data_IF_339907903087
#
_entry.id   IF_339907903087
#
_cell.length_a   1.000
_cell.length_b   1.000
_cell.length_c   1.000
_cell.angle_alpha   90.00
_cell.angle_beta   90.00
_cell.angle_gamma   90.00
#
_symmetry.space_group_name_H-M   'P 1'
#
loop_
_entity.id
_entity.type
_entity.pdbx_description
1 polymer ?
#
# COMPACT_ATOMS: atom_id res chain seq x y z
N UNK A 1 -1.15 2.60 -10.98
CA UNK A 1 -0.40 3.25 -10.43
C UNK A 1 0.85 3.09 -11.85
N UNK A 2 1.46 1.93 -11.61
CA UNK A 2 2.91 2.20 -12.44
C UNK A 2 2.08 2.92 -13.57
N UNK A 3 1.47 2.29 -14.74
CA UNK A 3 1.54 2.86 -16.12
C UNK A 3 1.30 4.39 -16.30
N UNK A 4 0.70 4.78 -14.57
CA UNK A 4 0.61 6.66 -15.00
C UNK A 4 2.11 7.15 -14.51
N UNK A 5 2.70 6.26 -13.20
CA UNK A 5 3.97 6.89 -13.20
C UNK A 5 5.09 7.24 -14.46
N UNK A 6 4.83 6.18 -15.53
CA UNK A 6 5.47 5.91 -16.60
C UNK A 6 5.12 7.34 -17.98
N UNK A 7 4.36 7.96 -17.21
CA UNK A 7 3.31 8.92 -17.79
C UNK A 7 3.61 10.17 -17.83
N UNK A 8 3.08 11.07 -19.64
CA UNK A 8 3.59 12.63 -18.90
C UNK A 8 2.51 13.03 -17.90
N UNK A 9 1.33 12.32 -17.24
CA UNK A 9 0.50 13.15 -16.35
C UNK A 9 1.27 13.20 -15.02
N UNK A 10 2.47 12.00 -14.89
CA UNK A 10 3.00 12.09 -13.48
C UNK A 10 3.86 13.41 -13.35
N UNK A 11 4.50 13.92 -14.36
CA UNK A 11 5.19 15.41 -14.22
C UNK A 11 4.48 16.48 -14.12
N UNK A 12 3.03 16.71 -14.14
CA UNK A 12 2.38 17.81 -13.92
C UNK A 12 2.45 18.44 -12.38
N UNK A 13 2.88 17.50 -10.82
CA UNK A 13 2.52 18.25 -10.02
C UNK A 13 3.88 17.96 -8.70
N UNK A 14 4.24 18.43 -7.91
CA UNK A 14 5.01 18.26 -6.94
C UNK A 14 5.13 16.74 -6.21
N UNK A 15 3.41 16.59 -6.34
CA UNK A 15 3.22 15.68 -5.58
C UNK A 15 2.02 14.85 -6.18
N UNK A 16 1.85 13.65 -6.15
CA UNK A 16 1.20 12.65 -6.61
C UNK A 16 0.34 11.46 -5.96
N UNK A 17 -1.05 10.67 -6.60
CA UNK A 17 -1.49 10.54 -5.49
C UNK A 17 -2.93 9.69 -6.52
N UNK A 18 -3.27 8.49 -6.38
CA UNK A 18 -4.50 7.33 -7.39
C UNK A 18 -5.69 7.15 -6.46
N UNK A 19 -6.34 7.73 -6.37
CA UNK A 19 -7.79 7.00 -5.79
C UNK A 19 -8.66 6.59 -6.65
N UNK A 20 -9.47 5.29 -6.10
CA UNK A 20 -10.41 4.78 -6.54
C UNK A 20 -11.78 5.69 -6.43
N UNK A 21 -12.81 5.56 -7.01
CA UNK A 21 -14.15 6.38 -6.81
C UNK A 21 -14.70 5.95 -5.15
N UNK A 22 -14.58 4.28 -4.55
CA UNK A 22 -14.32 4.25 -3.24
C UNK A 22 -13.60 4.48 -2.15
N UNK A 23 -13.40 5.81 -2.57
CA UNK A 23 -11.93 7.16 -1.63
C UNK A 23 -13.20 7.55 -0.97
N UNK A 24 -13.83 8.28 -1.12
CA UNK A 24 -14.98 9.08 -1.15
C UNK A 24 -16.10 8.40 0.22
N UNK A 25 -16.31 6.60 0.02
CA UNK A 25 -17.46 5.72 0.17
C UNK A 25 -16.47 5.24 1.79
N UNK A 26 -14.83 5.45 1.61
CA UNK A 26 -14.41 4.47 2.85
C UNK A 26 -14.09 5.63 3.50
N UNK A 27 -13.67 7.15 3.04
CA UNK A 27 -13.12 8.10 4.03
C UNK A 27 -14.05 9.43 4.42
N UNK A 28 -15.06 9.04 3.58
CA UNK A 28 -15.90 10.11 3.68
C UNK A 28 -15.68 11.77 3.23
N UNK A 29 -14.15 11.74 2.67
CA UNK A 29 -13.40 12.90 2.27
C UNK A 29 -13.55 12.95 0.59
N UNK A 30 -14.43 14.23 0.16
CA UNK A 30 -14.06 14.95 -0.84
C UNK A 30 -12.35 14.69 -1.32
N UNK A 31 -12.68 15.22 -2.82
CA UNK A 31 -10.99 15.43 -3.36
C UNK A 31 -10.67 17.11 -2.60
N UNK A 32 -11.46 18.02 -2.68
CA UNK A 32 -11.76 19.08 -1.83
C UNK A 32 -10.68 19.11 -0.35
N UNK A 33 -11.90 18.46 0.49
CA UNK A 33 -10.63 17.92 1.79
C UNK A 33 -9.50 17.58 1.71
N UNK A 34 -9.45 16.66 0.92
CA UNK A 34 -8.02 16.06 0.98
C UNK A 34 -6.86 17.18 0.27
N UNK A 35 -7.41 17.70 -0.82
CA UNK A 35 -6.46 18.73 -1.14
C UNK A 35 -5.92 19.80 0.02
N UNK A 36 -6.96 20.16 0.52
CA UNK A 36 -7.11 21.45 1.74
C UNK A 36 -6.17 20.45 3.18
N UNK A 37 -6.04 19.92 3.24
CA UNK A 37 -5.44 18.76 4.82
C UNK A 37 -4.05 18.68 3.51
N UNK A 38 -3.67 18.76 2.62
CA UNK A 38 -2.11 18.46 1.95
C UNK A 38 -1.86 19.98 1.94
N UNK A 39 -2.46 21.06 1.49
CA UNK A 39 -1.84 22.63 1.25
C UNK A 39 -2.10 23.34 2.74
N UNK A 40 -2.38 22.63 3.90
CA UNK A 40 -1.66 23.13 5.26
C UNK A 40 -0.39 22.07 5.93
N UNK A 41 -0.33 21.36 5.00
CA UNK A 41 1.36 20.83 5.33
C UNK A 41 2.52 20.68 4.49
N UNK A 42 2.48 21.37 3.31
CA UNK A 42 3.31 22.09 2.11
C UNK A 42 4.86 21.00 2.64
N UNK A 43 5.23 20.57 3.54
CA UNK A 43 6.55 20.71 3.72
C UNK A 43 6.62 18.86 4.27
N UNK A 44 5.38 17.73 3.88
CA UNK A 44 5.59 16.55 3.74
C UNK A 44 5.61 16.31 2.61
N UNK A 45 6.44 14.90 2.89
CA UNK A 45 6.94 14.02 1.60
C UNK A 45 5.77 13.10 0.78
N UNK A 46 5.20 12.59 2.39
CA UNK A 46 4.06 11.42 1.76
C UNK A 46 2.94 11.66 3.10
N UNK A 47 1.80 11.91 2.15
CA UNK A 47 0.06 11.85 2.60
C UNK A 47 -0.50 10.38 2.44
N UNK A 48 -1.07 9.78 3.96
CA UNK A 48 -1.97 8.37 3.75
C UNK A 48 -2.94 8.72 4.29
N UNK A 49 -3.78 8.03 3.83
CA UNK A 49 -5.57 7.84 4.72
C UNK A 49 -5.58 6.12 5.05
N UNK A 50 -5.63 6.16 6.16
CA UNK A 50 -6.17 4.67 6.44
C UNK A 50 -7.42 4.79 6.76
N UNK A 51 -8.55 4.30 6.23
CA UNK A 51 -9.98 4.20 6.76
C UNK A 51 -10.17 3.05 7.69
N UNK A 52 -8.86 2.61 7.98
CA UNK A 52 -9.24 1.47 8.86
C UNK A 52 -8.52 1.16 9.94
N UNK A 53 -8.51 2.69 10.77
CA UNK A 53 -7.42 2.18 11.86
C UNK A 53 -7.26 1.46 12.86
N UNK A 54 -6.41 0.70 12.73
CA UNK A 54 -6.52 -0.70 13.86
C UNK A 54 -6.45 -0.44 15.21
N UNK A 55 -6.85 -0.53 16.00
CA UNK A 55 -6.73 -0.93 17.34
C UNK A 55 -6.01 -1.78 17.84
N UNK A 56 -4.53 -1.63 17.34
CA UNK A 56 -3.46 -2.16 17.56
C UNK A 56 -4.16 -4.05 17.72
N UNK A 57 -4.38 -4.46 16.62
CA UNK A 57 -5.13 -5.85 16.29
C UNK A 57 -3.95 -6.48 15.91
N UNK A 58 -2.97 -5.91 14.88
CA UNK A 58 -1.63 -6.87 13.81
C UNK A 58 -0.47 -6.00 14.62
N UNK A 59 0.62 -7.13 14.69
CA UNK A 59 1.63 -5.77 14.10
C UNK A 59 2.46 -5.53 13.35
N UNK A 60 1.66 -5.56 12.13
CA UNK A 60 1.97 -5.04 11.07
C UNK A 60 0.80 -5.36 9.51
N UNK A 61 0.93 -4.79 8.56
CA UNK A 61 0.16 -5.25 7.34
C UNK A 61 0.16 -6.57 6.88
N UNK A 62 1.15 -7.32 7.19
CA UNK A 62 1.19 -8.74 7.07
C UNK A 62 0.82 -9.42 7.44
N UNK A 63 0.52 -9.38 8.69
CA UNK A 63 0.38 -10.11 10.00
C UNK A 63 -1.42 -10.25 9.21
N UNK A 64 -1.48 -9.25 9.13
CA UNK A 64 -3.04 -8.88 9.00
C UNK A 64 -3.38 -9.33 7.67
N UNK A 65 -2.69 -9.23 6.97
CA UNK A 65 -3.13 -10.03 5.77
C UNK A 65 -2.97 -11.51 5.89
N UNK A 66 -2.08 -12.06 6.42
CA UNK A 66 -2.01 -13.46 6.98
C UNK A 66 -3.54 -13.68 7.48
N UNK A 67 -3.67 -12.98 8.49
CA UNK A 67 -5.51 -13.61 8.95
C UNK A 67 -6.17 -13.33 8.03
N UNK A 68 -6.13 -12.65 7.05
CA UNK A 68 -7.83 -12.54 6.30
C UNK A 68 -7.17 -13.53 5.14
N UNK A 69 -5.65 -13.53 4.47
CA UNK A 69 -5.47 -14.60 3.34
C UNK A 69 -4.57 -15.29 3.78
N UNK A 70 -5.42 -16.86 4.56
CA UNK A 70 -4.13 -17.61 5.02
C UNK A 70 -3.02 -18.45 4.23
N UNK A 71 -1.86 -18.25 4.26
CA UNK A 71 -0.95 -18.95 3.26
C UNK A 71 -0.15 -17.25 2.68
N UNK A 72 -0.37 -16.20 2.89
CA UNK A 72 -0.34 -15.08 2.11
C UNK A 72 1.14 -14.49 2.31
N UNK A 73 1.79 -14.98 3.54
CA UNK A 73 3.67 -14.82 4.23
C UNK A 73 3.98 -15.33 3.74
N UNK A 74 4.12 -17.02 3.13
CA UNK A 74 4.90 -18.33 3.02
C UNK A 74 4.87 -18.06 0.82
N UNK A 75 3.86 -17.17 0.51
CA UNK A 75 3.85 -16.60 -0.90
C UNK A 75 4.73 -15.82 -0.92
N UNK A 76 4.37 -14.82 -0.38
CA UNK A 76 5.11 -13.64 -0.37
C UNK A 76 7.24 -13.65 0.39
N UNK A 77 7.68 -14.71 1.21
CA UNK A 77 8.22 -14.87 1.36
C UNK A 77 9.30 -15.57 0.18
N UNK A 78 8.75 -16.24 -0.39
CA UNK A 78 9.05 -17.17 -1.53
C UNK A 78 9.48 -16.03 -2.71
N UNK A 79 8.39 -14.96 -2.81
CA UNK A 79 8.49 -13.82 -3.53
C UNK A 79 9.27 -12.99 -3.57
N UNK A 80 9.78 -12.57 -2.25
CA UNK A 80 10.69 -11.46 -1.40
C UNK A 80 12.20 -12.36 -1.68
N UNK A 81 12.74 -13.75 -2.12
CA UNK A 81 13.87 -14.39 -2.26
C UNK A 81 14.16 -13.89 -3.16
N UNK A 82 13.37 -14.23 -4.49
CA UNK A 82 13.17 -14.24 -5.65
C UNK A 82 13.47 -12.98 -5.87
N UNK A 83 13.36 -12.29 -5.34
CA UNK A 83 13.48 -10.65 -5.79
C UNK A 83 14.89 -10.26 -4.96
N UNK A 84 15.26 -10.99 -4.18
CA UNK A 84 16.52 -11.21 -3.23
C UNK A 84 16.37 -9.41 -1.95
N UNK A 85 14.71 -9.61 -1.53
CA UNK A 85 14.51 -8.61 -0.63
C UNK A 85 14.84 -9.41 0.19
N UNK A 86 15.18 -8.99 1.95
CA UNK A 86 15.00 -9.00 3.04
C UNK A 86 13.72 -9.66 3.58
N UNK A 87 13.22 -10.78 3.67
CA UNK A 87 12.31 -11.07 4.73
C UNK A 87 12.37 -10.52 6.16
N UNK A 88 12.89 -9.81 6.58
CA UNK A 88 12.88 -9.29 7.65
C UNK A 88 11.87 -7.79 7.56
N UNK A 89 11.64 -7.93 6.48
CA UNK A 89 10.45 -6.57 5.52
C UNK A 89 9.08 -7.00 6.24
N UNK A 90 8.54 -8.30 6.41
CA UNK A 90 7.25 -8.75 6.85
C UNK A 90 7.20 -8.70 7.78
N UNK A 91 8.44 -8.62 8.73
CA UNK A 91 8.20 -8.36 10.56
C UNK A 91 8.23 -7.41 11.01
N UNK A 92 9.06 -6.21 10.43
CA UNK A 92 8.48 -4.97 10.68
C UNK A 92 6.97 -4.75 11.55
N UNK A 93 7.48 -3.67 13.18
CA UNK A 93 6.15 -3.41 13.27
C UNK A 93 6.27 -2.02 13.21
N UNK A 94 4.75 -1.82 12.82
CA UNK A 94 3.88 -0.99 12.34
C UNK A 94 3.12 -0.16 13.07
N UNK A 95 3.32 1.33 13.25
CA UNK A 95 2.10 2.36 13.71
C UNK A 95 1.59 3.08 12.81
N UNK A 96 0.50 4.13 13.58
CA UNK A 96 -0.19 4.83 12.77
C UNK A 96 -0.07 5.59 11.75
N UNK A 97 1.62 5.89 11.59
CA UNK A 97 1.94 7.02 10.72
C UNK A 97 2.73 6.14 8.98
N UNK A 98 2.50 4.44 9.31
CA UNK A 98 2.97 3.25 8.33
C UNK A 98 2.12 2.46 7.98
N UNK A 99 1.37 2.44 8.98
CA UNK A 99 0.13 1.47 8.76
C UNK A 99 -0.88 1.83 7.62
N UNK A 100 -1.04 1.36 6.30
CA UNK A 100 -2.19 1.73 5.33
C UNK A 100 -2.72 0.06 4.67
N UNK A 101 -3.57 -0.14 4.99
CA UNK A 101 -4.36 -1.16 4.33
C UNK A 101 -4.75 -1.16 2.57
N UNK A 102 -5.23 0.37 2.23
CA UNK A 102 -5.26 0.61 1.20
C UNK A 102 -4.14 1.74 0.04
N UNK A 103 -4.40 1.77 -1.01
CA UNK A 103 -3.68 2.50 -2.11
C UNK A 103 -4.26 3.85 -2.01
N UNK A 104 -4.60 4.66 -0.89
CA UNK A 104 -4.96 5.83 -0.33
C UNK A 104 -3.63 7.02 0.23
N UNK A 105 -2.93 7.16 -0.40
CA UNK A 105 -1.60 7.57 -0.20
C UNK A 105 -1.58 8.92 -1.40
N UNK A 106 -0.51 10.05 -1.40
CA UNK A 106 0.12 11.12 -2.08
C UNK A 106 0.89 10.92 -1.72
N UNK A 107 2.32 11.10 -2.56
CA UNK A 107 4.11 11.30 -2.09
C UNK A 107 4.26 12.05 -3.53
N UNK A 108 5.84 12.09 -3.16
CA UNK A 108 6.73 13.47 -4.01
C UNK A 108 7.33 12.41 -4.96
N UNK A 109 7.82 13.04 -5.92
CA UNK A 109 8.29 12.37 -6.93
C UNK A 109 9.42 11.13 -6.26
N UNK A 110 10.12 11.88 -5.20
CA UNK A 110 11.42 11.04 -4.55
C UNK A 110 10.87 9.78 -4.28
N UNK A 111 9.53 9.66 -2.86
CA UNK A 111 9.08 8.76 -2.84
C UNK A 111 8.42 7.56 -3.88
N UNK A 112 8.13 8.13 -4.91
CA UNK A 112 7.58 7.52 -5.84
C UNK A 112 8.74 6.83 -7.00
N UNK A 113 9.47 6.92 -7.01
CA UNK A 113 10.38 6.99 -7.41
C UNK A 113 11.76 5.34 -6.87
N UNK A 114 11.96 5.61 -5.40
CA UNK A 114 11.97 4.57 -4.78
C UNK A 114 10.81 3.71 -4.33
N UNK A 115 9.26 3.81 -4.46
CA UNK A 115 8.61 2.78 -4.39
C UNK A 115 8.10 1.93 -5.80
N UNK A 116 8.40 2.75 -6.96
CA UNK A 116 8.23 1.99 -7.77
C UNK A 116 9.45 1.50 -8.32
N UNK A 117 10.80 1.78 -8.02
CA UNK A 117 12.01 1.07 -8.02
C UNK A 117 11.72 -0.59 -7.17
N UNK A 118 11.36 -0.79 -5.85
CA UNK A 118 10.90 -1.43 -5.35
C UNK A 118 10.08 -2.45 -6.03
N UNK A 119 8.77 -1.63 -6.70
CA UNK A 119 8.05 -2.80 -6.70
C UNK A 119 7.96 -3.34 -8.01
N UNK A 120 8.74 -3.22 -8.73
CA UNK A 120 9.52 -3.48 -10.61
C UNK A 120 10.41 -4.35 -9.98
N UNK A 121 11.06 -4.73 -8.89
CA UNK A 121 11.48 -5.57 -8.34
C UNK A 121 10.69 -7.24 -8.51
N UNK A 122 9.82 -6.56 -7.51
CA UNK A 122 8.55 -7.56 -7.18
C UNK A 122 7.48 -8.27 -8.57
N UNK A 123 7.65 -7.07 -9.35
CA UNK A 123 6.72 -6.93 -10.42
C UNK A 123 7.48 -7.86 -11.64
N UNK A 124 8.91 -7.62 -12.01
CA UNK A 124 9.49 -8.39 -13.04
C UNK A 124 9.33 -9.99 -12.13
N UNK A 125 9.76 -10.10 -11.54
CA UNK A 125 9.80 -11.60 -10.56
C UNK A 125 8.21 -12.41 -11.01
N UNK A 126 6.84 -11.58 -10.45
CA UNK A 126 6.09 -12.09 -10.89
C UNK A 126 5.48 -12.60 -12.30
N UNK A 127 5.93 -11.98 -13.25
CA UNK A 127 5.59 -12.04 -14.66
C UNK A 127 6.97 -12.89 -14.92
N UNK A 128 7.52 -12.83 -14.61
CA UNK A 128 8.79 -14.11 -14.88
C UNK A 128 8.11 -15.68 -15.26
N UNK A 129 7.90 -16.68 -16.13
CA UNK A 129 7.63 -17.30 -16.40
C UNK A 129 8.27 -19.04 -15.47
N UNK A 130 9.09 -18.36 -14.50
CA UNK A 130 10.05 -19.32 -14.18
C UNK A 130 9.61 -19.14 -12.50
N UNK A 131 8.74 -18.62 -12.09
CA UNK A 131 8.11 -18.51 -10.74
C UNK A 131 7.40 -19.31 -10.47
N UNK A 132 7.69 -19.96 -9.35
CA UNK A 132 6.95 -21.48 -8.73
C UNK A 132 5.52 -21.07 -8.15
N UNK A 133 5.59 -20.31 -7.85
CA UNK A 133 4.51 -19.84 -6.77
C UNK A 133 3.69 -18.20 -7.76
N UNK A 134 3.91 -18.30 -9.09
CA UNK A 134 2.65 -17.32 -9.71
C UNK A 134 1.21 -17.98 -9.58
N UNK A 135 1.02 -18.93 -9.40
CA UNK A 135 -0.25 -19.65 -9.61
C UNK A 135 -0.71 -19.31 -8.65
N UNK A 136 0.26 -19.01 -7.09
CA UNK A 136 -0.69 -18.96 -5.83
C UNK A 136 -0.87 -17.82 -5.80
N UNK A 137 -0.45 -16.51 -6.50
CA UNK A 137 -0.76 -15.28 -6.58
C UNK A 137 -2.09 -14.40 -7.51
N UNK A 138 -2.44 -15.40 -8.44
CA UNK A 138 -3.47 -15.10 -9.84
C UNK A 138 -4.64 -16.56 -9.54
N UNK A 139 -4.11 -17.85 -9.50
CA UNK A 139 -5.46 -19.02 -9.50
C UNK A 139 -5.67 -18.38 -7.98
N UNK A 140 -7.02 -19.01 -7.67
CA UNK A 140 -7.52 -18.59 -6.56
C UNK A 140 -8.09 -18.09 -5.97
N UNK A 141 -9.28 -17.62 -5.48
CA UNK A 141 -10.01 -16.36 -5.02
C UNK A 141 -9.50 -16.89 -3.34
N UNK A 142 -8.69 -16.04 -2.94
CA UNK A 142 -7.92 -16.31 -1.58
C UNK A 142 -8.74 -15.27 -0.69
N UNK A 143 -9.56 -14.38 -1.30
CA UNK A 143 -10.40 -13.25 -0.62
C UNK A 143 -11.67 -14.10 -0.43
N UNK A 144 -12.22 -14.23 1.08
CA UNK A 144 -13.54 -15.17 0.71
C UNK A 144 -14.80 -14.67 0.57
N UNK A 145 -14.39 -13.19 0.58
CA UNK A 145 -15.35 -12.02 0.15
C UNK A 145 -15.91 -11.82 -0.90
N UNK A 146 -14.84 -10.86 -1.58
CA UNK A 146 -15.06 -10.76 -2.87
C UNK A 146 -14.43 -11.25 -3.89
N UNK A 147 -13.90 -12.77 -3.62
CA UNK A 147 -13.07 -13.64 -4.88
C UNK A 147 -12.29 -13.14 -5.44
N UNK A 148 -11.45 -12.49 -4.37
CA UNK A 148 -10.08 -11.44 -5.97
C UNK A 148 -8.92 -12.57 -5.20
N UNK A 149 -7.97 -12.54 -6.42
CA UNK A 149 -6.47 -12.99 -6.36
C UNK A 149 -5.76 -12.57 -5.07
N UNK A 150 -4.73 -13.27 -4.48
CA UNK A 150 -3.27 -12.62 -3.84
C UNK A 150 -3.06 -11.11 -4.11
N UNK A 151 -2.96 -11.10 -5.63
CA UNK A 151 -1.79 -10.03 -6.10
C UNK A 151 -2.23 -8.89 -5.94
N UNK A 152 -3.27 -8.31 -5.86
CA UNK A 152 -3.83 -6.81 -5.31
C UNK A 152 -3.18 -6.22 -3.94
N UNK A 153 -3.90 -7.17 -3.60
CA UNK A 153 -3.30 -7.67 -1.29
C UNK A 153 -2.03 -7.59 -1.11
N UNK A 154 -0.73 -8.33 -1.94
CA UNK A 154 0.64 -8.04 -1.73
C UNK A 154 1.08 -6.40 -2.48
N UNK A 155 0.34 -6.32 -3.45
CA UNK A 155 0.90 -4.88 -3.54
C UNK A 155 0.35 -3.57 -2.97
N UNK A 156 -0.86 -3.87 -2.20
CA UNK A 156 -1.49 -2.81 -1.16
C UNK A 156 -0.69 -2.69 0.14
N UNK A 157 0.25 -3.81 -0.06
CA UNK A 157 1.25 -3.69 1.51
C UNK A 157 2.29 -3.33 1.50
N UNK A 158 3.09 -3.04 -0.09
CA UNK A 158 4.41 -2.74 -0.87
C UNK A 158 4.39 -1.18 -0.18
N UNK A 159 3.21 -0.55 -0.30
CA UNK A 159 3.30 0.53 0.47
C UNK A 159 3.93 0.63 1.49
N UNK A 160 3.27 0.59 2.47
CA UNK A 160 3.18 0.33 3.97
C UNK A 160 5.06 -0.51 4.09
N UNK A 161 5.41 -1.40 3.65
CA UNK A 161 7.01 -1.73 3.47
C UNK A 161 7.93 -1.04 2.90
N UNK A 162 7.43 0.04 2.17
CA UNK A 162 8.81 0.25 1.76
C UNK A 162 8.71 1.69 2.57
N UNK A 163 7.84 1.99 3.06
CA UNK A 163 7.48 3.51 3.70
C UNK A 163 8.24 3.41 5.36
N UNK A 164 7.83 1.98 5.77
CA UNK A 164 8.59 1.29 6.90
C UNK A 164 9.93 1.40 6.51
N UNK A 165 10.09 0.17 5.92
CA UNK A 165 11.88 0.84 5.57
C UNK A 165 12.80 2.17 5.23
N UNK A 166 12.32 2.96 4.97
CA UNK A 166 12.88 4.44 4.63
C UNK A 166 12.16 5.12 5.57
N UNK A 167 11.46 5.15 6.61
CA UNK A 167 10.68 6.02 6.96
C UNK A 167 11.47 7.11 7.68
N UNK A 168 12.90 6.81 8.11
CA UNK A 168 13.45 8.39 8.11
C UNK A 168 13.91 9.20 7.41
N UNK A 169 14.08 8.82 5.99
CA UNK A 169 14.33 9.41 5.04
C UNK A 169 13.02 10.50 4.24
N UNK A 170 11.75 10.79 4.97
CA UNK A 170 10.37 11.35 4.54
C UNK A 170 10.22 11.77 5.52
N UNK A 171 9.22 13.00 5.09
CA UNK A 171 8.08 13.83 6.10
C UNK A 171 7.10 13.22 6.05
N UNK A 172 6.65 11.98 6.84
CA UNK A 172 4.98 11.69 6.92
C UNK A 172 4.12 12.09 7.43
N UNK A 173 2.93 12.13 6.88
CA UNK A 173 1.97 12.53 7.76
C UNK A 173 0.58 11.72 7.29
N UNK A 174 -0.08 11.01 8.02
CA UNK A 174 -1.41 10.15 8.47
C UNK A 174 -2.63 10.91 8.54
N UNK A 175 -2.98 11.49 7.94
CA UNK A 175 -4.36 12.19 7.75
C UNK A 175 -5.09 11.09 8.27
N UNK A 176 -6.39 11.47 9.35
CA UNK A 176 -7.14 10.78 10.09
C UNK A 176 -8.72 11.63 9.19
N UNK A 177 -9.47 10.99 8.85
CA UNK A 177 -10.55 10.91 8.34
C UNK A 177 -11.70 11.17 9.33
N UNK A 178 -12.71 12.21 10.21
CA UNK A 178 -13.41 11.82 11.20
C UNK A 178 -14.26 10.76 11.09
N UNK A 179 -14.31 9.99 12.52
CA UNK A 179 -14.62 8.73 12.49
C UNK A 179 -15.88 8.52 12.08
N UNK A 180 -16.86 8.99 11.56
CA UNK A 180 -17.96 9.46 11.80
C UNK A 180 -18.50 8.41 10.18
N UNK A 181 -17.89 8.17 9.50
CA UNK A 181 -18.09 7.51 8.19
C UNK A 181 -17.49 5.42 8.09
N UNK A 182 -17.29 5.38 9.18
CA UNK A 182 -16.75 3.83 8.83
C UNK A 182 -17.78 2.87 8.91
N UNK A 183 -18.06 2.54 7.77
CA UNK A 183 -18.91 1.30 7.57
C UNK A 183 -18.51 0.04 7.99
N UNK A 184 -18.88 -0.42 8.56
CA UNK A 184 -18.55 -2.01 9.50
C UNK A 184 -18.66 -3.21 8.35
N UNK A 185 -17.84 -3.20 6.97
CA UNK A 185 -18.22 -3.90 6.34
C UNK A 185 -16.95 -4.71 6.37
N UNK A 186 -16.44 -5.62 7.83
CA UNK A 186 -15.81 -6.61 7.66
C UNK A 186 -16.82 -7.87 7.62
#
# INVERSE_FOLDING_TARGET
>A
MRRLYFSEAFNEGNRFGIFSWKFRQKTGWSSGDLLEAISNQPDKDVFMINPYPSSQRFRNVWDQGEHYHPGMIEVVKHLFDACSLDPALLCQRHDSEVECYCNYWIASRRFWDLYISFSERVYKVIYDQRFEFQSSLFDGMRDRLIHAPLFPFVFERLFSTVLSAYRDSFRICALSADNAFIQHHR
#
